data_IF_604762659611
#
_entry.id   IF_604762659611
#
_cell.length_a   1.000
_cell.length_b   1.000
_cell.length_c   1.000
_cell.angle_alpha   90.00
_cell.angle_beta   90.00
_cell.angle_gamma   90.00
#
_symmetry.space_group_name_H-M   'P 1'
#
loop_
_entity.id
_entity.type
_entity.pdbx_description
1 polymer ?
#
# COMPACT_ATOMS: atom_id res chain seq x y z
N UNK A 1 -23.67 -19.26 -29.43
CA UNK A 1 -23.43 -19.52 -28.49
C UNK A 1 -23.23 -18.21 -27.74
N UNK A 2 -24.10 -17.67 -26.29
CA UNK A 2 -23.97 -16.75 -25.79
C UNK A 2 -22.67 -16.89 -25.02
N UNK A 3 -21.83 -15.55 -25.61
CA UNK A 3 -20.41 -15.30 -24.61
C UNK A 3 -20.98 -14.78 -23.22
N UNK A 4 -21.66 -15.55 -22.49
CA UNK A 4 -21.65 -14.25 -20.89
C UNK A 4 -20.22 -14.00 -20.51
N UNK A 5 -19.65 -12.70 -20.93
CA UNK A 5 -18.80 -11.93 -19.59
C UNK A 5 -19.13 -11.90 -18.57
N UNK A 6 -18.83 -12.53 -17.90
CA UNK A 6 -18.74 -12.35 -16.08
C UNK A 6 -17.66 -11.51 -16.09
N UNK A 7 -18.27 -10.56 -15.60
CA UNK A 7 -18.43 -9.38 -15.29
C UNK A 7 -17.39 -9.76 -13.99
N UNK A 8 -16.13 -9.27 -13.86
CA UNK A 8 -15.52 -9.19 -12.17
C UNK A 8 -15.70 -8.24 -11.50
N UNK A 9 -16.03 -8.55 -10.32
CA UNK A 9 -16.55 -7.60 -9.16
C UNK A 9 -15.30 -7.05 -8.27
N UNK A 10 -15.03 -5.82 -8.63
CA UNK A 10 -13.49 -5.13 -7.72
C UNK A 10 -14.21 -5.13 -6.72
N UNK A 11 -12.99 -5.78 -5.64
CA UNK A 11 -13.06 -4.90 -4.23
C UNK A 11 -11.65 -4.26 -3.46
N UNK A 12 -11.96 -3.46 -2.50
CA UNK A 12 -11.26 -2.46 -2.04
C UNK A 12 -10.55 -3.44 -0.82
N UNK A 13 -9.36 -3.41 -0.08
CA UNK A 13 -9.44 -4.29 0.80
C UNK A 13 -8.30 -3.72 1.61
N UNK A 14 -8.44 -2.62 2.68
CA UNK A 14 -7.26 -1.19 3.30
C UNK A 14 -7.02 -2.41 4.84
N UNK A 15 -5.85 -2.51 4.52
CA UNK A 15 -5.10 -3.00 6.33
C UNK A 15 -4.53 -1.89 6.75
N UNK A 16 -4.88 -1.47 8.14
CA UNK A 16 -4.44 -0.69 9.03
C UNK A 16 -2.78 -1.49 9.22
N UNK A 17 -1.71 -0.85 10.35
CA UNK A 17 -0.84 -0.92 10.72
C UNK A 17 -0.56 -1.74 11.45
N UNK A 18 -1.32 -2.11 12.54
CA UNK A 18 -1.69 -3.28 13.70
C UNK A 18 -2.40 -4.72 12.48
N UNK A 19 -3.07 -4.85 11.54
CA UNK A 19 -3.31 -5.41 11.03
C UNK A 19 -2.03 -5.93 9.96
N UNK A 20 -0.92 -5.42 9.63
CA UNK A 20 -0.12 -6.20 8.85
C UNK A 20 1.61 -5.52 9.66
N UNK A 21 1.27 -5.83 11.20
CA UNK A 21 2.44 -5.33 12.13
C UNK A 21 3.37 -6.20 12.83
N UNK A 22 3.09 -7.76 11.80
CA UNK A 22 4.54 -8.80 12.30
C UNK A 22 4.59 -9.62 10.72
N UNK A 23 5.53 -10.37 10.16
CA UNK A 23 5.54 -10.99 9.40
C UNK A 23 4.02 -11.88 9.29
N UNK A 24 3.64 -12.60 10.42
CA UNK A 24 2.60 -13.66 10.46
C UNK A 24 1.20 -12.99 10.12
N UNK A 25 0.93 -11.69 10.64
CA UNK A 25 -0.04 -11.08 10.32
C UNK A 25 -0.49 -10.74 8.63
N UNK A 26 0.91 -10.17 8.23
CA UNK A 26 0.92 -10.43 6.44
C UNK A 26 0.77 -11.50 6.08
N UNK A 27 0.98 -12.56 6.41
CA UNK A 27 0.74 -13.75 6.13
C UNK A 27 -0.80 -14.21 6.37
N UNK A 28 -1.13 -13.55 7.42
CA UNK A 28 -2.89 -13.80 8.13
C UNK A 28 -3.62 -12.86 6.66
N UNK A 29 -3.18 -11.51 6.29
CA UNK A 29 -3.53 -10.48 5.30
C UNK A 29 -3.36 -11.28 4.19
N UNK A 30 -2.59 -11.70 3.51
CA UNK A 30 -2.67 -12.28 2.30
C UNK A 30 -3.79 -13.64 2.16
N UNK A 31 -3.79 -14.89 3.40
CA UNK A 31 -5.22 -15.60 3.00
C UNK A 31 -6.87 -14.73 2.71
N UNK A 32 -6.75 -14.09 3.23
CA UNK A 32 -7.53 -12.93 3.79
C UNK A 32 -7.93 -12.54 1.44
N UNK A 33 -6.72 -12.08 1.40
CA UNK A 33 -6.84 -11.39 -0.15
C UNK A 33 -7.00 -12.87 -1.10
N UNK A 34 -6.49 -13.80 -0.45
CA UNK A 34 -6.60 -15.17 -1.37
C UNK A 34 -7.91 -15.23 -1.51
N UNK A 35 -8.92 -15.53 -0.20
CA UNK A 35 -10.33 -16.19 0.23
C UNK A 35 -10.92 -14.75 -0.83
N UNK A 36 -10.74 -14.17 -1.52
CA UNK A 36 -11.49 -13.14 -2.60
C UNK A 36 -11.17 -13.32 -3.54
N UNK A 37 -10.06 -13.74 -3.67
CA UNK A 37 -9.27 -14.13 -5.08
C UNK A 37 -10.14 -15.65 -5.70
N UNK A 38 -10.14 -16.41 -4.71
CA UNK A 38 -10.91 -17.65 -4.86
C UNK A 38 -12.84 -17.63 -5.35
N UNK A 39 -12.82 -16.36 -5.03
CA UNK A 39 -14.37 -15.78 -5.01
C UNK A 39 -14.56 -15.40 -6.41
N UNK A 40 -13.67 -15.48 -6.93
CA UNK A 40 -13.69 -14.25 -8.59
C UNK A 40 -13.43 -13.11 -8.40
N UNK A 41 -12.99 -12.46 -7.57
CA UNK A 41 -12.78 -11.06 -7.37
C UNK A 41 -11.51 -10.43 -7.81
N UNK A 42 -11.48 -8.83 -8.76
CA UNK A 42 -10.62 -8.17 -8.69
C UNK A 42 -10.44 -7.22 -7.26
N UNK A 43 -9.02 -8.21 -6.68
CA UNK A 43 -8.38 -7.23 -5.20
C UNK A 43 -7.93 -6.08 -5.85
N UNK A 44 -7.73 -5.17 -5.46
CA UNK A 44 -7.08 -3.84 -4.39
C UNK A 44 -6.96 -3.78 -3.31
N UNK A 45 -5.60 -3.56 -3.33
CA UNK A 45 -5.36 -3.51 -1.52
C UNK A 45 -4.41 -2.51 -1.43
N UNK A 46 -5.26 -1.83 -0.18
CA UNK A 46 -4.39 -0.89 0.14
C UNK A 46 -3.57 -0.82 1.60
N UNK A 47 -2.08 -0.72 2.04
CA UNK A 47 -1.85 -1.11 3.14
C UNK A 47 -1.08 0.22 3.47
N UNK A 48 -1.12 0.34 4.89
CA UNK A 48 -0.46 0.49 6.03
C UNK A 48 1.09 0.39 6.02
N UNK A 49 1.94 1.10 6.62
CA UNK A 49 3.22 0.73 7.52
C UNK A 49 2.78 -0.43 8.14
N UNK A 50 3.82 -1.32 8.34
CA UNK A 50 4.01 -2.28 9.73
C UNK A 50 3.86 -1.21 11.00
N UNK A 51 3.29 -1.85 12.03
CA UNK A 51 2.96 -1.38 13.45
C UNK A 51 4.50 -1.14 13.75
N UNK A 52 4.72 0.46 13.86
CA UNK A 52 5.85 1.33 14.86
C UNK A 52 6.56 1.58 14.22
N UNK A 53 6.65 1.36 12.44
CA UNK A 53 7.80 1.75 11.92
C UNK A 53 7.75 3.39 11.14
N UNK A 54 6.39 3.56 10.97
CA UNK A 54 6.53 5.06 10.52
C UNK A 54 6.70 5.79 11.82
N UNK A 55 6.84 5.29 13.09
CA UNK A 55 7.39 6.22 14.50
C UNK A 55 8.81 6.15 14.21
N UNK A 56 9.41 5.01 14.35
CA UNK A 56 10.71 4.63 13.94
C UNK A 56 11.52 5.53 12.94
N UNK A 57 10.79 5.50 11.79
CA UNK A 57 10.92 6.80 10.72
C UNK A 57 11.19 8.31 11.33
N UNK A 58 10.31 8.58 11.67
CA UNK A 58 9.87 10.07 12.20
C UNK A 58 10.95 9.96 13.52
N UNK A 59 11.78 9.27 14.63
CA UNK A 59 12.50 9.59 15.42
C UNK A 59 13.61 9.46 14.86
N UNK A 60 13.82 8.74 13.51
CA UNK A 60 15.26 8.69 12.76
C UNK A 60 15.43 10.35 11.99
N UNK A 61 14.65 10.63 11.95
CA UNK A 61 14.64 12.01 11.39
C UNK A 61 15.35 13.05 12.04
N UNK A 62 14.26 13.08 13.16
CA UNK A 62 14.57 13.78 14.74
C UNK A 62 15.90 13.91 15.23
N UNK A 63 16.52 12.50 15.55
CA UNK A 63 17.77 12.42 15.47
C UNK A 63 18.77 13.56 14.93
N UNK A 64 19.11 13.28 13.29
CA UNK A 64 19.23 13.70 12.75
C UNK A 64 19.44 15.54 13.01
N UNK A 65 17.87 16.07 12.99
CA UNK A 65 17.62 17.08 12.89
C UNK A 65 16.46 17.82 13.77
N UNK A 66 16.14 18.59 14.79
CA UNK A 66 15.25 19.15 15.15
C UNK A 66 13.91 20.30 13.77
N UNK A 67 14.83 20.32 12.76
CA UNK A 67 14.05 21.13 11.29
C UNK A 67 14.83 20.31 10.54
N UNK A 68 14.53 19.21 10.10
CA UNK A 68 14.69 17.91 9.30
C UNK A 68 14.11 18.88 8.06
N UNK A 69 14.44 18.74 6.92
CA UNK A 69 13.71 18.81 5.49
C UNK A 69 12.41 17.71 5.32
N UNK A 70 11.73 18.80 4.83
CA UNK A 70 10.47 18.17 5.11
C UNK A 70 9.99 17.10 3.20
N UNK A 71 10.97 17.86 2.74
CA UNK A 71 10.86 16.95 1.43
C UNK A 71 11.48 15.83 1.47
N UNK A 72 12.52 15.85 2.55
CA UNK A 72 13.42 14.33 2.70
C UNK A 72 12.28 13.78 3.82
N UNK A 73 11.83 14.35 4.68
CA UNK A 73 11.03 13.63 5.33
C UNK A 73 9.92 12.98 5.14
N UNK A 74 9.16 13.61 3.79
CA UNK A 74 7.93 12.95 3.23
C UNK A 74 8.44 11.45 2.26
N UNK A 75 10.07 11.87 2.02
CA UNK A 75 10.96 10.57 1.25
C UNK A 75 10.86 9.58 2.30
N UNK A 76 11.55 9.95 3.09
CA UNK A 76 11.46 8.83 4.37
C UNK A 76 10.55 8.49 5.08
N UNK A 77 9.73 8.96 5.65
CA UNK A 77 8.29 8.33 5.88
C UNK A 77 7.32 7.50 4.99
N UNK A 78 7.38 8.17 3.55
CA UNK A 78 6.89 7.47 2.65
C UNK A 78 7.37 5.62 2.59
N UNK A 79 8.94 5.64 2.67
CA UNK A 79 8.91 3.83 2.74
C UNK A 79 8.07 3.03 3.48
N UNK A 80 7.74 3.12 4.51
CA UNK A 80 7.19 2.24 5.20
C UNK A 80 6.31 1.78 4.77
N UNK A 81 5.44 2.42 4.12
CA UNK A 81 4.25 1.73 3.25
C UNK A 81 5.11 0.76 2.20
N UNK A 82 5.66 1.05 1.37
CA UNK A 82 6.72 0.64 0.20
C UNK A 82 7.37 -0.77 1.09
N UNK A 83 7.51 -0.62 1.84
CA UNK A 83 7.95 -2.29 2.52
C UNK A 83 6.84 -3.38 2.96
N UNK A 84 5.89 -2.49 3.46
CA UNK A 84 4.35 -3.43 3.55
C UNK A 84 3.68 -4.26 2.60
N UNK A 85 3.60 -3.20 1.31
CA UNK A 85 3.32 -3.67 -0.07
C UNK A 85 4.20 -4.36 -1.13
N UNK A 86 5.16 -4.57 -0.65
CA UNK A 86 6.42 -5.22 -1.55
C UNK A 86 5.95 -6.77 -0.40
N UNK A 87 6.21 -6.86 0.63
CA UNK A 87 5.86 -8.00 1.42
C UNK A 87 5.01 -8.72 1.01
N UNK A 88 3.48 -8.21 1.40
CA UNK A 88 2.31 -8.47 0.56
C UNK A 88 2.58 -8.77 -0.55
N UNK A 89 2.92 -8.23 -1.68
CA UNK A 89 2.85 -8.56 -3.27
C UNK A 89 3.83 -9.89 -3.38
N UNK A 90 5.07 -9.93 -2.69
CA UNK A 90 6.03 -11.01 -2.68
C UNK A 90 5.34 -12.36 -1.96
N UNK A 91 4.68 -12.28 -1.19
CA UNK A 91 4.19 -13.18 -0.41
C UNK A 91 2.67 -13.89 -1.35
N UNK A 92 1.71 -13.13 -2.19
CA UNK A 92 1.15 -13.80 -2.77
C UNK A 92 1.82 -14.02 -4.10
N UNK A 93 2.47 -13.36 -4.75
CA UNK A 93 3.44 -14.33 -5.78
C UNK A 93 3.88 -15.94 -5.54
N UNK A 94 4.30 -15.83 -4.21
CA UNK A 94 4.85 -16.88 -3.39
C UNK A 94 3.97 -17.94 -3.26
N UNK A 95 2.86 -17.92 -3.13
CA UNK A 95 1.45 -18.59 -2.74
C UNK A 95 0.82 -18.98 -4.35
N UNK A 96 1.32 -18.58 -5.48
CA UNK A 96 0.65 -18.61 -6.83
C UNK A 96 -0.46 -17.58 -7.33
N UNK A 97 -0.41 -16.18 -6.33
CA UNK A 97 -1.33 -15.46 -6.92
C UNK A 97 -0.53 -14.17 -7.83
N UNK A 98 -0.90 -13.96 -8.95
CA UNK A 98 -0.36 -12.46 -9.43
C UNK A 98 -0.99 -11.41 -8.99
N UNK A 99 0.24 -11.20 -8.66
CA UNK A 99 0.33 -9.20 -7.73
C UNK A 99 1.03 -8.58 -8.39
N UNK A 100 1.33 -7.44 -7.71
CA UNK A 100 2.22 -5.97 -7.79
C UNK A 100 1.80 -5.11 -7.01
N UNK A 101 2.97 -4.91 -6.43
CA UNK A 101 3.21 -3.44 -5.62
C UNK A 101 2.61 -2.44 -6.54
N UNK A 102 2.08 -1.41 -6.24
CA UNK A 102 2.31 -0.17 -6.68
C UNK A 102 2.62 0.95 -5.74
N UNK A 103 3.74 1.74 -6.09
CA UNK A 103 4.02 3.05 -5.07
C UNK A 103 3.36 4.39 -5.79
N UNK A 104 3.06 5.56 -4.55
CA UNK A 104 2.21 6.34 -5.09
C UNK A 104 2.38 7.08 -6.39
N UNK A 105 3.82 7.38 -6.89
CA UNK A 105 4.63 7.67 -7.94
C UNK A 105 4.52 7.09 -9.55
N UNK A 106 3.97 5.91 -8.87
CA UNK A 106 3.91 4.83 -10.67
C UNK A 106 2.17 4.86 -10.47
N UNK A 107 1.48 6.23 -9.68
CA UNK A 107 -0.25 5.85 -10.01
C UNK A 107 -0.07 7.25 -10.28
N UNK A 108 -1.48 7.71 -10.96
CA UNK A 108 -1.46 9.29 -11.51
C UNK A 108 -2.20 9.99 -10.28
N UNK A 109 -1.49 9.82 -9.16
CA UNK A 109 -2.17 10.83 -7.89
C UNK A 109 -0.83 12.17 -8.34
N UNK A 110 -2.18 13.50 -8.27
CA UNK A 110 -1.44 14.49 -7.86
C UNK A 110 -2.10 14.73 -6.58
N UNK A 111 -0.63 15.59 -6.00
CA UNK A 111 -0.48 16.74 -4.63
C UNK A 111 -0.60 17.74 -4.95
N UNK A 112 -1.14 18.81 -4.34
CA UNK A 112 -0.73 20.40 -4.04
C UNK A 112 -0.37 20.48 -2.76
N UNK A 113 0.52 21.61 -2.66
CA UNK A 113 0.53 22.18 -1.13
C UNK A 113 1.84 22.06 -1.02
N UNK A 114 2.20 22.39 0.54
CA UNK A 114 3.56 22.03 1.15
C UNK A 114 3.81 20.58 1.73
N UNK A 115 5.10 20.35 1.13
CA UNK A 115 5.01 19.41 1.88
C UNK A 115 4.93 18.80 3.38
N UNK A 116 4.88 17.53 3.63
CA UNK A 116 4.12 17.04 5.09
C UNK A 116 2.76 17.40 5.29
N UNK A 117 2.39 18.27 4.60
CA UNK A 117 0.71 19.03 4.72
C UNK A 117 0.00 19.10 3.30
N UNK A 118 0.94 17.99 1.70
CA UNK A 118 0.30 18.71 0.73
C UNK A 118 -1.20 17.65 0.63
N UNK A 119 -2.54 17.91 0.05
CA UNK A 119 -3.31 17.43 -0.25
C UNK A 119 -3.55 16.92 -1.92
N UNK A 120 -4.26 15.04 -1.91
CA UNK A 120 -4.50 15.01 -3.21
C UNK A 120 -5.38 16.53 -3.81
N UNK A 121 -5.29 16.67 -4.99
CA UNK A 121 -5.97 17.54 -5.97
C UNK A 121 -6.54 16.68 -7.04
N UNK A 122 -5.83 15.78 -7.65
CA UNK A 122 -5.85 14.69 -8.80
C UNK A 122 -6.04 13.42 -8.74
N UNK A 123 -6.72 12.60 -9.51
CA UNK A 123 -6.53 11.38 -9.42
C UNK A 123 -7.00 11.37 -11.15
N UNK A 124 -5.77 10.54 -12.24
CA UNK A 124 -6.28 10.63 -13.17
C UNK A 124 -6.63 9.17 -13.43
N UNK A 125 -7.85 8.96 -13.84
CA UNK A 125 -8.78 7.57 -14.19
C UNK A 125 -8.69 6.98 -15.23
N UNK A 126 -7.69 7.51 -16.04
CA UNK A 126 -8.18 7.55 -17.38
C UNK A 126 -7.07 6.26 -17.70
N UNK A 127 -7.08 4.86 -17.31
CA UNK A 127 -6.73 4.05 -18.13
C UNK A 127 -7.23 2.46 -16.89
#
# INVERSE_FOLDING_TARGET
>A
MINIQLIMKTIVLKFGGTSVGSIDRIKMVCKIIASYKKKNYKVVVISSAMSGVTNDLVNKSKSISNNFDLAEYDALVSTGEQVSCALIAGRLKHIGLKSRSWLSWQLPIVTEGKYSGARISKINIKE
#
